data_IF_846645708220
#
_entry.id   IF_846645708220
#
_cell.length_a   1.000
_cell.length_b   1.000
_cell.length_c   1.000
_cell.angle_alpha   90.00
_cell.angle_beta   90.00
_cell.angle_gamma   90.00
#
_symmetry.space_group_name_H-M   'P 1'
#
loop_
_entity.id
_entity.type
_entity.pdbx_description
1 polymer ?
#
# COMPACT_ATOMS: atom_id res chain seq x y z
N UNK A 1 -17.22 -4.13 -24.47
CA UNK A 1 -17.72 -3.34 -23.78
C UNK A 1 -17.47 -3.06 -22.22
N UNK A 2 -16.75 -2.47 -21.20
CA UNK A 2 -16.55 -2.66 -19.91
C UNK A 2 -18.20 -2.73 -19.25
N UNK A 3 -18.68 -3.52 -18.50
CA UNK A 3 -19.20 -3.20 -17.60
C UNK A 3 -19.28 -2.02 -16.64
N UNK A 4 -20.68 -1.62 -16.32
CA UNK A 4 -20.63 -0.04 -15.14
C UNK A 4 -19.54 -0.33 -13.80
N UNK A 5 -19.35 -1.62 -13.28
CA UNK A 5 -18.22 -2.01 -12.45
C UNK A 5 -17.05 -1.31 -12.74
N UNK A 6 -16.77 -1.92 -13.95
CA UNK A 6 -15.50 -1.30 -14.48
C UNK A 6 -15.05 -0.05 -14.48
N UNK A 7 -15.77 0.76 -14.92
CA UNK A 7 -16.02 1.97 -15.37
C UNK A 7 -15.75 2.74 -13.87
N UNK A 8 -16.23 2.65 -12.69
CA UNK A 8 -16.37 2.84 -11.34
C UNK A 8 -15.21 2.23 -10.83
N UNK A 9 -13.97 1.38 -11.29
CA UNK A 9 -13.46 0.81 -10.86
C UNK A 9 -11.95 1.86 -11.41
N UNK A 10 -12.21 2.16 -12.54
CA UNK A 10 -11.48 2.88 -12.95
C UNK A 10 -11.31 4.43 -12.83
N UNK A 11 -12.36 4.63 -12.01
CA UNK A 11 -12.39 5.97 -11.50
C UNK A 11 -11.67 5.90 -10.00
N UNK A 12 -12.10 5.23 -9.16
CA UNK A 12 -11.39 5.05 -8.04
C UNK A 12 -10.28 4.75 -7.91
N UNK A 13 -9.63 4.34 -9.40
CA UNK A 13 -8.19 3.60 -9.27
C UNK A 13 -7.05 5.16 -8.35
N UNK A 14 -7.08 5.78 -9.12
CA UNK A 14 -6.56 7.03 -7.99
C UNK A 14 -6.49 6.99 -7.16
N UNK A 15 -7.78 6.89 -6.92
CA UNK A 15 -8.17 7.15 -4.97
C UNK A 15 -7.57 6.08 -4.21
N UNK A 16 -7.63 5.05 -4.90
CA UNK A 16 -7.42 3.75 -3.87
C UNK A 16 -5.56 4.03 -4.19
N UNK A 17 -5.02 4.64 -5.13
CA UNK A 17 -3.55 4.77 -5.05
C UNK A 17 -2.77 5.45 -4.12
N UNK A 18 -3.70 6.58 -3.93
CA UNK A 18 -3.57 7.57 -3.00
C UNK A 18 -3.62 6.87 -1.67
N UNK A 19 -4.34 6.21 -1.06
CA UNK A 19 -4.87 5.58 -0.09
C UNK A 19 -3.98 4.38 0.62
N UNK A 20 -3.13 3.66 -0.35
CA UNK A 20 -1.93 3.03 -0.55
C UNK A 20 -1.04 3.84 -0.18
N UNK A 21 -0.83 4.80 -0.62
CA UNK A 21 0.31 5.47 -0.30
C UNK A 21 0.24 6.23 1.04
N UNK A 22 -0.97 6.88 1.33
CA UNK A 22 -0.76 7.10 2.60
C UNK A 22 -0.42 6.43 4.07
N UNK A 23 -0.88 4.86 3.50
CA UNK A 23 -0.97 3.49 4.36
C UNK A 23 0.50 3.43 4.13
N UNK A 24 1.52 3.07 3.40
CA UNK A 24 2.38 3.18 3.22
C UNK A 24 3.39 4.47 4.31
N UNK A 25 3.00 5.42 4.23
CA UNK A 25 3.42 7.06 4.85
C UNK A 25 3.17 6.61 6.29
N UNK A 26 2.52 6.26 6.85
CA UNK A 26 1.64 5.64 8.19
C UNK A 26 2.58 4.76 9.01
N UNK A 27 2.48 3.66 7.89
CA UNK A 27 3.80 2.61 9.18
C UNK A 27 5.40 3.42 8.46
N UNK A 28 5.36 4.29 7.91
CA UNK A 28 7.18 4.55 7.72
C UNK A 28 7.28 5.35 8.88
N UNK A 29 6.15 6.46 9.17
CA UNK A 29 6.24 7.26 10.37
C UNK A 29 6.14 6.34 11.91
N UNK A 30 5.43 5.91 11.72
CA UNK A 30 5.03 4.60 13.06
C UNK A 30 6.26 3.72 13.44
N UNK A 31 7.10 3.38 12.76
CA UNK A 31 8.83 3.09 13.00
C UNK A 31 9.41 4.12 13.16
N UNK A 32 10.00 4.30 15.03
CA UNK A 32 10.31 5.39 15.12
C UNK A 32 11.74 4.23 14.54
N UNK A 33 12.21 4.49 13.23
CA UNK A 33 13.78 4.12 13.07
C UNK A 33 14.39 4.87 13.92
N UNK A 34 14.60 4.60 14.86
CA UNK A 34 16.04 4.83 15.81
C UNK A 34 17.14 4.89 15.46
N UNK A 35 17.51 4.31 14.26
CA UNK A 35 18.80 4.23 13.59
C UNK A 35 19.55 5.41 12.57
N UNK A 36 20.31 5.75 13.19
CA UNK A 36 21.12 6.69 12.36
C UNK A 36 21.43 6.11 10.79
N UNK A 37 21.16 6.90 9.78
CA UNK A 37 21.32 6.37 8.72
C UNK A 37 20.04 5.60 8.17
N UNK A 38 19.52 5.33 8.36
CA UNK A 38 17.80 4.78 8.11
C UNK A 38 17.65 5.14 6.14
N UNK A 39 17.66 4.43 5.24
CA UNK A 39 17.85 4.31 4.19
C UNK A 39 16.44 4.28 4.15
N UNK A 40 15.26 5.30 4.28
CA UNK A 40 13.59 5.29 3.66
C UNK A 40 13.54 4.70 2.53
N UNK A 41 14.04 4.48 1.76
CA UNK A 41 13.98 4.36 0.63
C UNK A 41 14.01 2.57 0.44
N UNK A 42 14.68 2.23 1.42
CA UNK A 42 14.64 0.76 1.52
C UNK A 42 13.28 0.61 2.57
N UNK A 43 13.27 1.39 3.71
CA UNK A 43 11.98 1.23 4.79
C UNK A 43 10.93 1.03 3.72
N UNK A 44 10.65 2.16 2.62
CA UNK A 44 9.18 2.25 2.31
C UNK A 44 9.07 1.03 1.43
N UNK A 45 9.99 0.48 0.54
CA UNK A 45 9.85 -0.63 0.12
C UNK A 45 9.47 -1.95 1.05
N UNK A 46 10.66 -2.10 2.37
CA UNK A 46 9.91 -3.15 3.17
C UNK A 46 8.42 -2.86 3.18
N UNK A 47 7.76 -2.20 3.49
CA UNK A 47 5.93 -1.56 3.65
C UNK A 47 5.48 -2.21 2.43
N UNK A 48 5.83 -1.32 1.56
CA UNK A 48 5.21 -2.25 0.22
C UNK A 48 5.16 -3.14 -0.10
N UNK A 49 6.38 -4.46 0.27
CA UNK A 49 6.29 -5.78 0.82
C UNK A 49 5.51 -6.51 1.36
N UNK A 50 5.64 -5.80 2.75
CA UNK A 50 4.23 -6.15 3.65
C UNK A 50 3.26 -6.37 3.41
N UNK A 51 2.51 -5.04 2.75
CA UNK A 51 1.25 -4.59 2.23
C UNK A 51 0.73 -5.51 1.49
N UNK A 52 1.40 -5.98 0.42
CA UNK A 52 1.39 -7.12 -1.00
C UNK A 52 0.93 -8.10 0.05
N UNK A 53 1.67 -8.89 0.83
CA UNK A 53 1.78 -10.23 1.59
C UNK A 53 0.75 -10.40 2.04
N UNK A 54 -0.06 -8.77 3.18
CA UNK A 54 -0.96 -8.71 3.67
C UNK A 54 -2.15 -9.03 3.11
N UNK A 55 -2.37 -8.44 1.31
CA UNK A 55 -3.49 -8.77 0.59
C UNK A 55 -3.54 -10.21 0.05
N UNK A 56 -2.46 -11.05 0.00
CA UNK A 56 -2.10 -12.14 -0.23
C UNK A 56 -2.66 -13.07 0.63
N UNK A 57 -2.68 -13.15 2.51
CA UNK A 57 -3.30 -13.53 3.58
C UNK A 57 -5.05 -13.27 3.28
N UNK A 58 -5.25 -11.99 3.21
CA UNK A 58 -6.81 -11.91 3.01
C UNK A 58 -7.63 -12.22 1.69
N UNK A 59 -7.17 -12.42 0.58
CA UNK A 59 -7.08 -13.33 -0.41
C UNK A 59 -7.09 -14.97 -0.21
N UNK A 60 -6.76 -15.19 0.65
CA UNK A 60 -6.07 -17.04 0.78
C UNK A 60 -7.37 -17.20 1.82
N UNK A 61 -7.99 -16.21 2.97
CA UNK A 61 -9.29 -16.15 3.70
C UNK A 61 -10.58 -16.18 2.92
N UNK A 62 -10.55 -16.18 2.05
CA UNK A 62 -11.76 -15.80 0.73
C UNK A 62 -12.27 -16.85 0.15
#
# INVERSE_FOLDING_TARGET
>A
MPSMEEIEMDRRRKALDKDVAHLVDKYLRGMEWNIPDVDESRARQMILGEIRQALGRIESQS
#
